data_IF_252763403894
#
_entry.id   IF_252763403894
#
_cell.length_a   1.000
_cell.length_b   1.000
_cell.length_c   1.000
_cell.angle_alpha   90.00
_cell.angle_beta   90.00
_cell.angle_gamma   90.00
#
_symmetry.space_group_name_H-M   'P 1'
#
loop_
_entity.id
_entity.type
_entity.pdbx_description
1 polymer ?
#
# COMPACT_ATOMS: atom_id res chain seq x y z
N UNK A 1 10.79 46.24 -37.85
CA UNK A 1 9.74 46.54 -36.75
C UNK A 1 8.04 46.97 -37.61
N UNK A 2 7.76 45.68 -37.53
CA UNK A 2 6.46 45.51 -38.55
C UNK A 2 5.55 45.06 -37.45
N UNK A 3 4.25 46.06 -36.99
CA UNK A 3 2.96 45.85 -36.47
C UNK A 3 2.53 44.96 -37.50
N UNK A 4 1.64 43.85 -37.14
CA UNK A 4 0.32 43.73 -37.83
C UNK A 4 -0.79 42.96 -37.23
N UNK A 5 -1.07 43.55 -37.31
CA UNK A 5 -3.02 43.44 -36.06
C UNK A 5 -3.35 41.65 -36.51
N UNK A 6 -3.25 41.57 -35.19
CA UNK A 6 -3.96 40.17 -35.60
C UNK A 6 -5.67 40.35 -35.16
N UNK A 7 -6.66 40.39 -35.71
CA UNK A 7 -8.23 40.10 -36.10
C UNK A 7 -8.44 39.14 -34.54
N UNK A 8 -9.46 40.02 -33.74
CA UNK A 8 -10.32 38.89 -32.79
C UNK A 8 -11.51 38.31 -33.70
N UNK A 9 -11.26 36.92 -33.42
CA UNK A 9 -12.83 36.59 -33.34
C UNK A 9 -13.74 36.20 -32.91
N UNK A 10 -14.87 36.43 -32.75
CA UNK A 10 -15.94 36.06 -31.59
C UNK A 10 -16.72 34.88 -31.97
N UNK A 11 -17.66 34.62 -30.97
CA UNK A 11 -18.25 33.35 -31.18
C UNK A 11 -17.91 32.30 -31.34
N UNK A 12 -18.12 30.92 -30.31
CA UNK A 12 -18.51 29.66 -30.74
C UNK A 12 -19.26 29.62 -29.44
N UNK A 13 -20.49 29.13 -29.63
CA UNK A 13 -21.11 29.31 -28.68
C UNK A 13 -21.24 27.86 -27.53
N UNK A 14 -21.63 28.23 -26.12
CA UNK A 14 -21.91 26.92 -25.40
C UNK A 14 -22.76 26.08 -25.65
N UNK A 15 -21.83 24.77 -25.57
CA UNK A 15 -23.25 23.54 -25.56
C UNK A 15 -24.05 23.50 -24.28
N UNK A 16 -24.89 23.95 -24.60
CA UNK A 16 -26.37 23.72 -23.98
C UNK A 16 -25.86 22.50 -22.76
N UNK A 17 -26.37 23.33 -21.00
CA UNK A 17 -26.24 22.17 -19.65
C UNK A 17 -27.32 21.42 -19.96
N UNK A 18 -27.56 20.40 -20.72
CA UNK A 18 -28.32 19.55 -20.32
C UNK A 18 -28.61 18.97 -18.83
N UNK A 19 -29.49 19.75 -18.29
CA UNK A 19 -29.90 19.34 -16.58
C UNK A 19 -30.49 18.29 -16.67
N UNK A 20 -30.22 16.76 -16.68
CA UNK A 20 -30.21 15.79 -16.27
C UNK A 20 -31.34 15.50 -14.94
N UNK A 21 -32.74 15.34 -15.01
CA UNK A 21 -33.33 15.47 -13.92
C UNK A 21 -33.03 14.05 -12.81
N UNK A 22 -32.96 15.15 -11.42
CA UNK A 22 -32.42 14.16 -10.65
C UNK A 22 -33.95 13.11 -9.93
N UNK A 23 -32.97 11.95 -10.38
CA UNK A 23 -34.01 10.89 -10.11
C UNK A 23 -33.68 10.24 -8.86
N UNK A 24 -34.88 10.53 -7.84
CA UNK A 24 -34.59 10.59 -6.13
C UNK A 24 -33.79 8.80 -6.33
N UNK A 25 -32.89 8.73 -5.15
CA UNK A 25 -32.60 7.56 -4.71
C UNK A 25 -33.76 7.33 -3.61
N UNK A 26 -34.16 7.03 -3.73
CA UNK A 26 -35.36 6.26 -2.54
C UNK A 26 -34.13 5.31 -1.99
N UNK A 27 -34.40 5.96 -0.76
CA UNK A 27 -33.74 5.27 0.64
C UNK A 27 -34.80 3.97 1.21
N UNK A 28 -34.38 2.87 0.28
CA UNK A 28 -34.52 1.52 0.79
C UNK A 28 -33.79 1.24 1.97
N UNK A 29 -34.57 1.64 3.21
CA UNK A 29 -34.30 1.00 4.27
C UNK A 29 -34.38 -0.44 4.57
N UNK A 30 -33.98 -1.40 3.81
CA UNK A 30 -34.04 -2.89 4.39
C UNK A 30 -33.98 -3.62 5.35
N UNK A 31 -34.50 -3.24 6.66
CA UNK A 31 -34.29 -4.17 7.58
C UNK A 31 -33.85 -5.65 7.47
N UNK A 32 -33.26 -6.07 7.97
CA UNK A 32 -32.94 -7.54 7.77
C UNK A 32 -33.60 -8.23 9.12
N UNK A 33 -35.02 -8.87 8.47
CA UNK A 33 -35.38 -9.50 9.35
C UNK A 33 -34.57 -10.99 9.10
N UNK A 34 -34.30 -11.44 10.00
CA UNK A 34 -33.66 -12.52 10.41
C UNK A 34 -34.65 -13.79 10.19
N UNK A 35 -34.65 -14.57 8.79
CA UNK A 35 -35.35 -15.48 7.94
C UNK A 35 -33.81 -17.06 8.37
N UNK A 36 -33.72 -17.47 9.54
CA UNK A 36 -33.56 -18.64 9.68
C UNK A 36 -33.59 -19.28 8.59
N UNK A 37 -33.15 -19.57 7.57
CA UNK A 37 -33.58 -21.26 6.75
C UNK A 37 -32.60 -22.29 7.01
N UNK A 38 -33.44 -23.05 7.98
CA UNK A 38 -32.67 -24.21 8.23
C UNK A 38 -32.15 -25.25 7.53
N UNK A 39 -32.05 -25.00 6.12
CA UNK A 39 -31.45 -25.58 5.07
C UNK A 39 -30.05 -24.81 4.46
N UNK A 40 -30.12 -23.95 4.95
CA UNK A 40 -28.47 -23.50 4.74
C UNK A 40 -27.37 -23.73 5.57
N UNK A 41 -28.02 -24.18 6.41
CA UNK A 41 -26.73 -24.69 7.61
C UNK A 41 -25.93 -26.11 7.52
N UNK A 42 -27.55 -26.91 6.85
CA UNK A 42 -27.12 -28.14 6.32
C UNK A 42 -25.51 -28.39 5.68
N UNK A 43 -25.66 -27.40 4.29
CA UNK A 43 -24.77 -27.56 3.52
C UNK A 43 -23.05 -27.13 4.18
N UNK A 44 -23.15 -26.22 5.21
CA UNK A 44 -22.01 -26.04 5.67
C UNK A 44 -21.61 -26.83 6.75
N UNK A 45 -22.20 -27.35 7.19
CA UNK A 45 -21.33 -28.78 8.10
C UNK A 45 -21.31 -29.70 7.09
N UNK A 46 -21.29 -30.03 6.17
CA UNK A 46 -20.92 -31.55 5.24
C UNK A 46 -19.51 -30.28 4.57
N UNK A 47 -19.21 -29.16 3.63
CA UNK A 47 -17.93 -28.86 3.11
C UNK A 47 -16.90 -28.45 3.84
N UNK A 48 -17.27 -28.50 6.00
CA UNK A 48 -16.39 -28.20 7.03
C UNK A 48 -15.55 -29.37 6.92
N UNK A 49 -16.31 -30.75 7.34
CA UNK A 49 -16.46 -32.06 7.58
C UNK A 49 -15.55 -32.56 6.45
N UNK A 50 -15.36 -32.39 5.17
CA UNK A 50 -14.42 -32.53 3.68
C UNK A 50 -13.28 -32.32 3.65
N UNK A 51 -12.83 -31.22 4.56
CA UNK A 51 -11.67 -30.25 4.44
C UNK A 51 -10.67 -30.95 5.17
N UNK A 52 -10.68 -31.82 6.57
CA UNK A 52 -10.26 -32.31 7.59
C UNK A 52 -9.17 -33.66 7.06
N UNK A 53 -9.53 -34.25 6.15
CA UNK A 53 -9.10 -35.54 5.74
C UNK A 53 -7.67 -34.92 4.82
N UNK A 54 -6.99 -33.99 5.02
CA UNK A 54 -6.04 -33.56 3.98
C UNK A 54 -4.51 -33.51 4.53
N UNK A 55 -3.98 -33.45 5.86
CA UNK A 55 -2.98 -33.45 6.53
C UNK A 55 -2.26 -34.57 6.43
N UNK A 56 -1.40 -35.30 5.82
CA UNK A 56 -1.05 -36.50 5.48
C UNK A 56 0.42 -36.53 4.79
N UNK A 57 1.50 -36.62 5.06
CA UNK A 57 2.93 -36.94 4.00
C UNK A 57 3.28 -35.35 4.23
N UNK A 58 4.46 -34.75 4.56
CA UNK A 58 5.68 -36.15 4.28
C UNK A 58 6.73 -34.79 4.42
N UNK A 59 8.31 -34.93 5.56
CA UNK A 59 8.96 -35.78 5.19
C UNK A 59 10.50 -35.55 5.80
N UNK A 60 10.77 -35.53 7.09
CA UNK A 60 12.37 -35.27 7.58
C UNK A 60 13.04 -35.54 6.42
N UNK A 61 13.98 -34.49 6.27
CA UNK A 61 15.20 -34.40 5.67
C UNK A 61 16.53 -33.35 5.87
N UNK A 62 16.75 -34.22 7.46
CA UNK A 62 18.55 -34.03 7.91
C UNK A 62 19.08 -34.27 6.85
N UNK A 63 19.86 -33.10 6.77
CA UNK A 63 21.48 -33.76 6.24
C UNK A 63 22.79 -32.35 6.11
N UNK A 64 23.27 -32.76 7.42
CA UNK A 64 24.35 -32.28 7.69
C UNK A 64 25.72 -32.48 6.82
N UNK A 65 26.79 -31.92 5.96
CA UNK A 65 27.54 -31.84 4.90
C UNK A 65 28.75 -32.29 5.81
N UNK A 66 29.74 -33.22 5.71
CA UNK A 66 30.82 -34.11 6.61
C UNK A 66 31.91 -33.02 6.34
N UNK A 67 32.44 -32.71 7.33
CA UNK A 67 33.33 -31.45 7.32
C UNK A 67 34.76 -32.61 7.63
N UNK A 68 35.43 -32.02 6.69
CA UNK A 68 36.63 -32.83 5.94
C UNK A 68 37.81 -31.59 6.53
N UNK A 69 38.78 -31.58 6.63
CA UNK A 69 39.79 -30.96 7.05
C UNK A 69 41.22 -31.55 7.14
N UNK A 70 42.40 -31.43 6.81
CA UNK A 70 43.16 -30.48 5.82
C UNK A 70 44.26 -30.86 5.19
N UNK A 71 44.87 -30.33 3.76
CA UNK A 71 46.60 -30.33 4.20
C UNK A 71 47.08 -28.91 3.72
N UNK A 72 47.95 -28.96 4.34
CA UNK A 72 49.16 -27.39 4.60
C UNK A 72 49.44 -26.53 3.10
N UNK A 73 49.74 -25.54 3.00
CA UNK A 73 50.15 -24.41 2.28
C UNK A 73 51.37 -24.48 1.47
N UNK A 74 51.26 -24.14 0.24
CA UNK A 74 52.73 -24.07 -0.46
C UNK A 74 52.99 -22.28 -1.12
N UNK A 75 53.91 -21.98 -1.48
CA UNK A 75 54.67 -20.82 -1.65
C UNK A 75 54.24 -19.39 -2.09
N UNK A 76 53.33 -18.46 -1.55
CA UNK A 76 53.37 -17.32 -2.11
C UNK A 76 53.54 -17.07 -3.52
N UNK A 77 52.92 -16.81 -4.64
CA UNK A 77 53.41 -16.48 -5.94
C UNK A 77 52.41 -15.17 -5.78
N UNK A 78 52.54 -14.14 -6.57
CA UNK A 78 52.26 -12.92 -6.64
C UNK A 78 50.58 -13.07 -7.77
N UNK A 79 49.50 -12.37 -6.99
CA UNK A 79 48.28 -12.80 -7.64
C UNK A 79 48.20 -11.36 -8.57
N UNK A 80 47.79 -11.55 -9.48
CA UNK A 80 47.49 -10.32 -10.68
C UNK A 80 45.99 -8.87 -9.72
N UNK A 81 45.97 -8.51 -10.32
CA UNK A 81 44.82 -7.52 -9.22
C UNK A 81 43.20 -8.15 -8.99
N UNK A 82 42.71 -8.45 -8.45
CA UNK A 82 41.20 -8.82 -8.13
C UNK A 82 40.28 -8.30 -9.58
N UNK A 83 39.73 -9.18 -10.39
CA UNK A 83 38.80 -8.62 -10.88
C UNK A 83 37.83 -8.35 -9.91
N UNK A 84 37.68 -6.84 -10.00
CA UNK A 84 36.63 -5.70 -9.56
C UNK A 84 34.74 -6.75 -9.95
N UNK A 85 34.77 -7.24 -8.40
CA UNK A 85 33.48 -8.22 -8.57
C UNK A 85 32.24 -7.18 -8.69
N UNK A 86 32.14 -6.99 -10.06
CA UNK A 86 31.01 -6.12 -10.46
C UNK A 86 30.04 -7.02 -10.21
N UNK A 87 29.10 -7.15 -8.55
CA UNK A 87 28.19 -7.56 -8.23
C UNK A 87 26.71 -7.00 -9.37
N UNK A 88 26.22 -8.74 -10.18
CA UNK A 88 25.49 -8.67 -10.95
C UNK A 88 24.29 -7.66 -10.92
N UNK A 89 24.18 -6.28 -11.16
CA UNK A 89 23.16 -4.84 -11.31
C UNK A 89 21.81 -5.71 -11.25
N UNK A 90 20.71 -6.02 -10.37
CA UNK A 90 19.55 -6.88 -10.64
C UNK A 90 19.07 -5.84 -10.91
N UNK A 91 18.16 -5.81 -12.10
CA UNK A 91 16.72 -5.16 -13.00
C UNK A 91 16.20 -5.06 -11.30
N UNK A 92 15.98 -3.97 -11.49
CA UNK A 92 14.97 -2.64 -10.49
C UNK A 92 14.21 -2.64 -11.18
N UNK A 93 12.93 -2.58 -10.45
CA UNK A 93 11.45 -2.55 -10.78
C UNK A 93 11.21 -0.77 -10.50
N UNK A 94 11.45 -0.30 -11.53
CA UNK A 94 10.44 1.07 -11.70
C UNK A 94 9.32 1.63 -10.98
N UNK A 95 9.14 2.11 -9.59
CA UNK A 95 7.76 2.33 -8.78
C UNK A 95 7.52 3.74 -8.55
N UNK A 96 6.53 4.39 -9.24
CA UNK A 96 6.17 6.11 -8.85
C UNK A 96 5.28 5.62 -7.85
N UNK A 97 5.31 6.57 -6.59
CA UNK A 97 4.50 6.42 -5.46
C UNK A 97 3.33 7.74 -5.54
N UNK A 98 2.43 7.98 -5.44
CA UNK A 98 1.74 9.04 -5.71
C UNK A 98 0.53 9.11 -4.42
N UNK A 99 0.32 10.34 -4.35
CA UNK A 99 -0.66 10.65 -3.30
C UNK A 99 -2.01 10.94 -3.47
N UNK A 100 -3.04 10.57 -2.81
CA UNK A 100 -4.75 11.74 -3.00
C UNK A 100 -4.95 11.21 -2.09
N UNK A 101 -5.58 12.96 -1.64
CA UNK A 101 -7.00 13.29 -0.65
C UNK A 101 -8.06 13.12 -0.84
N UNK A 102 -9.13 12.30 -0.59
CA UNK A 102 -10.44 11.89 -0.57
C UNK A 102 -11.20 12.76 0.22
N UNK A 103 -10.88 13.44 1.05
CA UNK A 103 -11.40 14.18 1.92
C UNK A 103 -10.88 15.71 2.24
N UNK A 104 -11.72 16.51 1.93
CA UNK A 104 -11.00 18.04 1.95
C UNK A 104 -10.58 18.60 3.20
N UNK A 105 -10.49 17.86 4.09
CA UNK A 105 -10.19 18.13 5.53
C UNK A 105 -8.96 17.29 6.46
N UNK A 106 -8.49 16.03 4.89
CA UNK A 106 -7.36 15.98 5.41
C UNK A 106 -6.25 16.20 4.97
N UNK A 107 -4.84 16.76 5.96
CA UNK A 107 -4.13 17.22 5.65
C UNK A 107 -3.20 16.66 4.58
N UNK A 108 -2.33 17.51 3.42
CA UNK A 108 -1.41 16.56 2.96
C UNK A 108 -0.74 16.07 3.98
N UNK A 109 0.02 16.29 4.82
CA UNK A 109 1.05 15.95 5.55
C UNK A 109 1.12 14.60 6.05
N UNK A 110 -0.26 14.26 6.44
CA UNK A 110 -0.74 12.86 6.58
C UNK A 110 -0.16 11.93 5.61
N UNK A 111 -0.45 12.17 4.65
CA UNK A 111 -0.32 11.37 3.23
C UNK A 111 1.30 11.42 3.33
N UNK A 112 2.00 12.30 3.47
CA UNK A 112 3.88 12.22 2.84
C UNK A 112 4.24 11.49 4.36
N UNK A 113 3.39 11.29 5.40
CA UNK A 113 4.10 10.39 6.10
C UNK A 113 4.06 9.22 5.72
N UNK A 114 2.65 8.55 5.19
CA UNK A 114 2.84 7.33 4.71
C UNK A 114 3.54 7.10 3.46
N UNK A 115 3.64 7.94 2.48
CA UNK A 115 4.42 7.64 1.37
C UNK A 115 5.61 7.97 1.64
N UNK A 116 6.38 8.15 2.56
CA UNK A 116 7.58 8.75 2.95
C UNK A 116 8.76 7.03 3.37
N UNK A 117 7.41 6.46 4.33
CA UNK A 117 7.62 5.62 5.23
C UNK A 117 7.60 4.12 4.44
N UNK A 118 6.63 3.88 3.36
CA UNK A 118 6.23 3.23 2.10
C UNK A 118 8.27 2.95 1.35
N UNK A 119 8.28 4.29 0.63
CA UNK A 119 9.31 4.84 -0.31
C UNK A 119 10.21 3.97 0.69
N UNK A 120 10.33 4.28 1.97
CA UNK A 120 11.53 3.93 2.74
C UNK A 120 11.62 2.24 2.84
N UNK A 121 10.53 1.42 3.39
CA UNK A 121 10.64 0.46 2.96
C UNK A 121 10.92 -0.51 2.04
N UNK A 122 10.42 0.16 0.44
CA UNK A 122 10.58 -0.40 -0.67
C UNK A 122 12.28 -0.07 -1.14
N UNK A 123 12.75 1.00 -0.71
CA UNK A 123 14.11 0.86 -1.22
C UNK A 123 14.93 0.23 -0.03
N UNK A 124 14.57 -0.05 1.12
CA UNK A 124 15.62 -1.35 1.84
C UNK A 124 15.33 -2.52 1.16
N UNK A 125 14.16 -3.08 0.68
CA UNK A 125 14.12 -4.05 -0.26
C UNK A 125 15.34 -4.46 -1.03
N UNK A 126 15.65 -3.14 -1.56
CA UNK A 126 17.05 -3.68 -2.57
C UNK A 126 16.55 -3.82 -4.10
N UNK A 127 15.18 -3.76 -4.62
CA UNK A 127 14.65 -4.39 -5.69
C UNK A 127 13.64 -3.61 -6.31
N UNK A 128 13.57 -2.29 -6.36
CA UNK A 128 12.76 -1.52 -6.30
C UNK A 128 13.89 0.17 -6.84
N UNK A 129 13.46 0.53 -7.53
CA UNK A 129 13.62 1.56 -8.23
C UNK A 129 12.50 2.93 -7.55
N UNK A 130 12.44 3.69 -6.70
CA UNK A 130 11.66 4.53 -6.26
C UNK A 130 11.36 5.84 -6.56
N UNK A 131 10.48 6.18 -7.16
CA UNK A 131 10.14 8.21 -7.14
C UNK A 131 8.93 7.96 -6.55
N UNK A 132 9.16 9.38 -5.85
CA UNK A 132 7.50 10.28 -5.60
C UNK A 132 7.28 11.09 -6.58
N UNK A 133 5.88 11.47 -6.16
CA UNK A 133 5.43 12.19 -7.29
C UNK A 133 5.27 13.77 -6.55
N UNK A 134 5.64 14.60 -7.12
CA UNK A 134 6.23 16.12 -6.24
C UNK A 134 4.46 16.88 -6.32
N UNK A 135 3.10 16.53 -6.64
CA UNK A 135 2.38 16.68 -6.24
C UNK A 135 1.20 15.68 -6.15
N UNK A 136 0.60 16.40 -5.26
CA UNK A 136 -0.57 15.01 -5.39
C UNK A 136 -1.85 14.95 -6.90
N UNK A 137 -1.90 13.48 -6.91
CA UNK A 137 -2.52 13.46 -7.84
C UNK A 137 -3.94 12.61 -7.41
N UNK A 138 -5.07 13.01 -8.92
CA UNK A 138 -6.57 12.21 -8.42
C UNK A 138 -6.06 10.55 -8.95
N UNK A 139 -6.93 9.45 -8.59
CA UNK A 139 -6.90 7.54 -9.20
C UNK A 139 -6.90 7.78 -10.80
N UNK A 140 -7.61 9.18 -11.51
CA UNK A 140 -7.64 8.84 -12.65
C UNK A 140 -6.29 9.59 -13.24
N UNK A 141 -5.58 10.16 -12.98
CA UNK A 141 -4.39 10.98 -13.17
C UNK A 141 -3.21 9.94 -12.89
N UNK A 142 -3.18 9.20 -12.01
CA UNK A 142 -2.14 8.15 -11.42
C UNK A 142 -2.49 6.97 -12.27
N UNK A 143 -3.90 6.63 -13.06
CA UNK A 143 -4.17 5.76 -13.63
C UNK A 143 -3.37 6.14 -15.08
N UNK A 144 -3.92 7.59 -15.87
CA UNK A 144 -3.17 7.79 -17.03
C UNK A 144 -2.05 8.11 -16.94
N UNK A 145 -0.97 8.41 -15.66
CA UNK A 145 0.20 8.25 -15.69
C UNK A 145 0.80 6.99 -15.93
N UNK A 146 0.07 5.91 -15.17
CA UNK A 146 0.62 4.24 -15.81
C UNK A 146 0.72 3.85 -16.94
N UNK A 147 -0.57 4.69 -17.81
CA UNK A 147 -0.95 4.56 -19.29
C UNK A 147 0.51 4.77 -20.19
N UNK A 148 1.01 6.07 -19.34
CA UNK A 148 1.92 6.77 -20.45
C UNK A 148 3.20 6.21 -20.42
N UNK A 149 3.38 5.66 -19.16
CA UNK A 149 4.68 5.06 -18.76
C UNK A 149 4.99 3.32 -18.92
N UNK A 150 5.75 3.02 -19.42
CA UNK A 150 5.56 1.64 -20.25
C UNK A 150 6.21 0.60 -19.49
N UNK A 151 6.70 1.42 -18.28
CA UNK A 151 8.06 0.41 -17.39
C UNK A 151 7.67 0.48 -16.12
N UNK A 152 6.68 1.76 -15.93
CA UNK A 152 6.89 1.75 -14.63
C UNK A 152 5.60 1.59 -13.24
N UNK A 153 5.50 0.91 -12.82
CA UNK A 153 4.52 0.82 -11.92
C UNK A 153 3.60 2.31 -11.59
N UNK A 154 2.62 2.58 -11.23
CA UNK A 154 2.17 3.28 -9.78
C UNK A 154 1.28 3.32 -9.23
N UNK A 155 1.77 3.49 -7.47
CA UNK A 155 1.19 3.05 -6.58
C UNK A 155 0.45 4.55 -6.15
N UNK A 156 -1.05 4.19 -6.26
CA UNK A 156 -1.76 5.32 -5.57
C UNK A 156 -2.06 5.00 -4.36
N UNK A 157 -2.16 6.04 -3.48
CA UNK A 157 -2.09 5.66 -2.10
C UNK A 157 -3.07 7.14 -1.75
N UNK A 158 -4.27 6.92 -0.96
CA UNK A 158 -5.32 7.45 -0.71
C UNK A 158 -5.73 7.31 0.59
N UNK A 159 -5.77 8.56 1.24
CA UNK A 159 -6.07 8.58 2.89
C UNK A 159 -7.68 9.13 2.62
N UNK A 160 -8.65 8.18 3.36
CA UNK A 160 -9.74 8.34 3.59
C UNK A 160 -10.22 8.11 5.60
N UNK A 161 -10.96 8.69 5.51
CA UNK A 161 -11.38 8.59 7.04
C UNK A 161 -12.46 7.74 7.62
N UNK A 162 -11.99 6.50 8.70
CA UNK A 162 -12.69 5.13 9.24
C UNK A 162 -14.51 5.84 9.48
N UNK A 163 -15.18 5.87 9.13
CA UNK A 163 -15.82 6.64 9.52
C UNK A 163 -17.06 5.54 10.29
N UNK A 164 -17.15 4.00 10.15
CA UNK A 164 -17.20 3.23 11.48
C UNK A 164 -16.90 2.91 12.52
N UNK A 165 -15.75 3.86 13.55
CA UNK A 165 -15.44 3.99 14.22
C UNK A 165 -15.75 5.12 15.53
N UNK A 166 -17.37 5.19 15.63
CA UNK A 166 -17.67 6.38 16.32
C UNK A 166 -18.44 6.92 15.80
N UNK A 167 -19.98 6.88 16.54
CA UNK A 167 -21.11 7.13 16.14
C UNK A 167 -21.39 8.70 16.14
N UNK A 168 -20.42 9.83 15.70
CA UNK A 168 -20.37 10.94 16.05
C UNK A 168 -20.25 11.67 14.12
N UNK A 169 -21.47 11.50 13.84
CA UNK A 169 -21.72 11.81 12.58
C UNK A 169 -21.43 13.86 12.71
N UNK A 170 -20.65 14.06 11.62
CA UNK A 170 -20.40 15.01 11.04
C UNK A 170 -19.58 15.83 12.43
N UNK A 171 -18.51 15.85 13.07
CA UNK A 171 -17.55 17.20 13.81
C UNK A 171 -17.11 18.05 12.13
N UNK A 172 -18.22 18.82 11.97
CA UNK A 172 -17.52 20.00 10.83
C UNK A 172 -16.18 20.60 11.53
N UNK A 173 -14.90 19.67 11.74
CA UNK A 173 -14.05 20.16 12.50
C UNK A 173 -12.36 19.34 11.71
N UNK A 174 -11.28 19.23 12.67
CA UNK A 174 -10.06 18.36 12.31
C UNK A 174 -10.04 17.08 12.54
N UNK A 175 -9.81 16.47 11.31
CA UNK A 175 -9.76 14.81 11.33
C UNK A 175 -9.04 14.38 12.23
N UNK A 176 -9.35 13.41 13.23
CA UNK A 176 -8.48 12.41 14.16
C UNK A 176 -7.46 11.97 13.49
N UNK A 177 -6.39 12.28 13.15
CA UNK A 177 -5.59 11.27 12.46
C UNK A 177 -5.11 10.27 12.66
N UNK A 178 -6.22 9.61 14.16
CA UNK A 178 -5.54 8.07 14.72
C UNK A 178 -6.65 7.13 13.90
N UNK A 179 -7.70 8.20 12.95
CA UNK A 179 -8.99 7.26 12.81
C UNK A 179 -8.62 7.22 10.74
N UNK A 180 -7.81 7.44 10.28
CA UNK A 180 -7.35 7.73 8.62
C UNK A 180 -7.26 5.96 8.62
N UNK A 181 -7.79 5.90 7.69
CA UNK A 181 -7.08 4.90 6.95
C UNK A 181 -6.10 4.78 5.57
N UNK A 182 -5.92 3.80 5.19
CA UNK A 182 -5.12 3.87 4.01
C UNK A 182 -5.42 2.66 3.11
N UNK A 183 -6.08 3.39 1.74
CA UNK A 183 -6.37 2.63 0.37
C UNK A 183 -5.09 2.93 -0.33
N UNK A 184 -4.96 2.00 -0.43
CA UNK A 184 -3.92 1.75 -1.82
C UNK A 184 -4.51 1.06 -3.14
N UNK A 185 -3.17 1.39 -4.33
CA UNK A 185 -4.43 0.79 -5.61
C UNK A 185 -2.36 0.93 -6.00
N UNK A 186 -2.26 -0.63 -7.19
CA UNK A 186 -1.00 -0.41 -8.00
C UNK A 186 -1.78 -0.67 -9.25
N UNK A 187 -1.27 0.09 -10.15
CA UNK A 187 -1.58 0.27 -11.13
C UNK A 187 -0.40 -0.34 -12.24
N UNK A 188 -0.53 -1.42 -13.22
CA UNK A 188 0.26 -1.80 -14.36
C UNK A 188 0.86 -0.66 -15.45
N UNK A 189 2.06 -0.89 -15.35
CA UNK A 189 2.19 0.10 -16.70
C UNK A 189 2.00 -0.16 -18.31
N UNK A 190 1.72 0.62 -18.57
CA UNK A 190 1.39 0.90 -20.09
C UNK A 190 -0.12 0.61 -20.54
N UNK A 191 -1.08 0.01 -19.53
CA UNK A 191 -2.36 -0.34 -19.14
C UNK A 191 -3.17 0.68 -18.50
N UNK A 192 -2.62 1.27 -17.50
CA UNK A 192 -3.50 1.48 -16.09
C UNK A 192 -3.78 1.08 -15.89
N UNK A 193 -4.22 -0.37 -16.08
CA UNK A 193 -4.86 -1.43 -15.19
C UNK A 193 -4.80 -1.54 -13.91
N UNK A 194 -5.66 -1.74 -12.74
CA UNK A 194 -5.49 -2.27 -11.60
C UNK A 194 -5.04 -3.18 -11.19
N UNK A 195 -3.78 -3.29 -10.80
CA UNK A 195 -3.15 -4.91 -10.55
C UNK A 195 -3.61 -5.37 -9.34
N UNK A 196 -3.72 -4.49 -8.22
CA UNK A 196 -3.97 -4.86 -7.08
C UNK A 196 -4.68 -3.42 -6.25
N UNK A 197 -5.52 -3.39 -5.14
CA UNK A 197 -6.33 -3.02 -4.26
C UNK A 197 -6.36 -2.94 -2.86
N UNK A 198 -6.19 -2.12 -2.07
CA UNK A 198 -6.14 -2.91 -0.59
C UNK A 198 -6.30 -1.82 0.62
N UNK A 199 -6.63 -2.17 1.93
CA UNK A 199 -7.11 -0.91 3.15
C UNK A 199 -6.24 -1.73 3.75
N UNK A 200 -5.66 -0.67 4.81
CA UNK A 200 -5.10 -0.54 5.76
C UNK A 200 -5.48 0.07 6.62
N UNK A 201 -5.60 -0.81 7.81
CA UNK A 201 -6.47 0.31 9.17
C UNK A 201 -5.15 0.42 10.01
N UNK A 202 -5.04 1.59 10.97
CA UNK A 202 -4.31 1.68 11.52
C UNK A 202 -4.59 1.06 12.73
N UNK A 203 -3.57 0.10 13.65
CA UNK A 203 -3.59 -0.74 14.37
C UNK A 203 -2.88 0.35 15.74
N UNK A 204 -4.08 1.06 16.40
CA UNK A 204 -3.46 1.80 17.78
C UNK A 204 -2.34 0.63 18.56
N UNK A 205 -1.54 0.71 18.66
CA UNK A 205 -0.76 -0.13 19.84
C UNK A 205 -1.07 -0.10 21.48
N UNK A 206 -1.72 -0.71 21.36
CA UNK A 206 -2.72 -1.30 22.51
C UNK A 206 -1.49 -2.27 23.72
N UNK A 207 -0.55 -1.27 24.58
CA UNK A 207 0.23 -1.81 25.08
C UNK A 207 0.02 -3.17 26.17
N UNK A 208 -0.77 -3.83 25.82
CA UNK A 208 -1.13 -4.97 26.49
C UNK A 208 0.15 -5.87 25.99
N UNK A 209 0.87 -5.84 28.05
CA UNK A 209 1.38 -7.17 28.55
C UNK A 209 1.99 -7.07 29.53
N UNK A 210 1.80 -5.93 30.60
CA UNK A 210 2.35 -5.63 31.91
C UNK A 210 0.87 -5.11 32.64
N UNK A 211 0.22 -5.41 33.78
CA UNK A 211 -0.90 -5.26 34.86
C UNK A 211 -0.27 -4.01 35.40
N UNK A 212 0.54 -3.50 34.85
CA UNK A 212 0.77 -1.63 35.94
C UNK A 212 0.15 -0.76 35.74
N UNK A 213 -0.80 -0.70 36.59
CA UNK A 213 -1.42 0.57 36.34
C UNK A 213 -0.40 1.98 36.03
N UNK A 214 -0.41 1.87 35.06
CA UNK A 214 0.38 3.16 34.54
C UNK A 214 -0.39 4.35 34.03
N UNK A 215 -0.52 5.38 34.50
CA UNK A 215 -1.50 6.00 33.72
C UNK A 215 -1.67 6.14 32.09
N UNK A 216 -2.46 5.19 31.16
CA UNK A 216 -2.39 4.91 29.93
C UNK A 216 -2.81 6.46 29.54
N UNK A 217 -1.89 6.80 28.57
CA UNK A 217 -1.68 8.15 27.68
C UNK A 217 -3.41 8.10 27.42
N UNK A 218 -3.80 9.67 27.78
CA UNK A 218 -5.16 10.28 27.58
C UNK A 218 -5.09 9.83 26.33
N UNK A 219 -6.68 8.84 25.54
CA UNK A 219 -7.15 8.87 24.40
C UNK A 219 -7.07 10.21 23.32
N UNK A 220 -6.53 11.28 22.49
CA UNK A 220 -6.41 12.55 21.94
C UNK A 220 -4.74 12.79 22.71
N UNK A 221 -4.13 12.34 22.93
CA UNK A 221 -2.88 12.65 23.07
C UNK A 221 -1.95 12.05 22.17
N UNK A 222 -2.02 13.46 20.90
CA UNK A 222 -1.53 13.20 19.66
C UNK A 222 0.18 12.85 19.31
N UNK A 223 0.58 11.88 20.41
CA UNK A 223 1.84 11.11 20.29
C UNK A 223 2.44 9.89 19.07
N UNK A 224 1.10 8.99 19.33
CA UNK A 224 0.73 7.77 18.82
C UNK A 224 0.82 7.60 17.00
N UNK A 225 0.25 8.93 16.41
CA UNK A 225 -0.49 9.23 15.30
C UNK A 225 0.85 8.56 14.08
N UNK A 226 1.46 9.70 14.12
CA UNK A 226 3.14 9.54 13.62
C UNK A 226 3.20 7.96 13.72
N UNK A 227 3.57 7.31 14.06
CA UNK A 227 3.98 5.62 14.47
C UNK A 227 2.87 5.26 14.08
N UNK A 228 1.38 5.54 14.00
CA UNK A 228 0.75 4.31 13.42
C UNK A 228 0.83 4.22 11.63
N UNK A 229 1.17 5.86 11.03
CA UNK A 229 0.87 6.16 10.16
C UNK A 229 2.21 5.73 9.59
N UNK A 230 3.80 5.45 9.90
CA UNK A 230 4.97 5.31 9.58
C UNK A 230 4.51 2.93 9.33
N UNK A 231 4.28 2.42 10.49
CA UNK A 231 3.61 1.52 10.41
C UNK A 231 2.71 1.50 9.39
N UNK A 232 1.15 1.57 9.12
CA UNK A 232 0.93 1.66 7.77
C UNK A 232 1.77 1.79 6.71
N UNK A 233 2.31 2.59 6.45
CA UNK A 233 3.53 2.97 5.04
C UNK A 233 3.88 1.33 4.72
N UNK A 234 4.86 0.97 6.00
CA UNK A 234 5.61 -0.23 5.83
C UNK A 234 4.45 -1.36 5.78
N UNK A 235 3.44 -1.34 6.17
CA UNK A 235 2.65 -2.62 5.85
C UNK A 235 2.08 -2.47 4.58
N UNK A 236 2.08 -1.30 3.84
CA UNK A 236 1.47 -1.11 2.30
C UNK A 236 2.93 -1.41 1.43
N UNK A 237 3.82 -0.97 1.74
CA UNK A 237 5.43 -1.83 0.74
C UNK A 237 5.08 -2.87 0.82
N UNK A 238 5.28 -3.76 2.38
CA UNK A 238 4.87 -4.72 2.10
C UNK A 238 3.62 -5.75 1.74
N UNK A 239 2.89 -5.54 1.14
CA UNK A 239 1.75 -6.38 0.44
C UNK A 239 1.83 -5.78 -0.81
N UNK A 240 2.65 -4.60 -1.36
CA UNK A 240 3.04 -4.57 -2.58
C UNK A 240 4.43 -5.18 -2.75
N UNK A 241 5.26 -5.50 -2.42
CA UNK A 241 5.89 -6.19 -2.63
C UNK A 241 5.72 -7.94 -2.70
N UNK A 242 5.26 -8.11 -1.83
CA UNK A 242 4.20 -9.53 -2.13
C UNK A 242 3.45 -9.91 -3.42
N UNK A 243 2.54 -8.64 -3.73
CA UNK A 243 1.95 -8.87 -5.05
C UNK A 243 3.10 -8.86 -6.39
N UNK A 244 3.89 -8.33 -5.97
CA UNK A 244 4.70 -7.91 -7.14
C UNK A 244 5.91 -9.83 -6.88
N UNK A 245 5.75 -10.20 -6.33
CA UNK A 245 6.37 -11.44 -6.17
C UNK A 245 7.94 -11.16 -5.56
N UNK A 246 8.15 -9.75 -5.80
CA UNK A 246 9.48 -9.53 -4.85
C UNK A 246 9.71 -10.69 -3.30
N UNK A 247 10.44 -11.28 -3.34
CA UNK A 247 10.42 -12.08 -1.73
C UNK A 247 11.41 -11.26 -1.04
N UNK A 248 10.94 -10.82 0.27
CA UNK A 248 11.45 -10.18 1.50
C UNK A 248 12.60 -11.00 2.06
N UNK A 249 13.74 -10.56 1.56
CA UNK A 249 15.28 -10.65 2.04
C UNK A 249 15.14 -10.19 3.63
N UNK A 250 15.34 -10.98 4.44
CA UNK A 250 15.45 -10.87 6.10
C UNK A 250 16.53 -9.25 6.30
N UNK A 251 15.82 -8.87 6.94
CA UNK A 251 16.92 -7.36 7.43
C UNK A 251 18.34 -8.09 7.64
N UNK A 252 19.35 -7.65 7.13
CA UNK A 252 20.42 -7.40 6.98
C UNK A 252 20.93 -7.20 8.55
N UNK A 253 21.03 -8.16 9.40
CA UNK A 253 21.39 -7.63 10.85
C UNK A 253 22.75 -7.00 10.59
N UNK A 254 23.11 -5.93 10.93
CA UNK A 254 24.21 -5.33 10.79
C UNK A 254 25.20 -5.91 12.08
N UNK A 255 25.93 -6.92 11.92
CA UNK A 255 26.69 -6.90 12.73
C UNK A 255 27.81 -6.61 13.22
#
# INVERSE_FOLDING_TARGET
MNKKARKINSEKEDPMFQSQPCSGFSSRRGRPTGITCPLATMFLSVLVAMNLGLIGQAQSGRRLPNRTNPPPPPPAKEEPPPPSSQEPKRALIPILLASGTSTVNTSAFYANIVIEHCAQRLKEALAFDVSIAPSEINRKEASDRAKNEAKTYVLWIELEVDHRVGEDPVSVGVVDPDRLLVNYTVFTPGTGKVKTSGRIYQRPRTVMSTPIPMPTPRPGTGADFRHNLDGAGRETAERVMETLGVQHLPPRESF
#
